data_IF_749523995448
#
_entry.id   IF_749523995448
#
_cell.length_a   1.000
_cell.length_b   1.000
_cell.length_c   1.000
_cell.angle_alpha   90.00
_cell.angle_beta   90.00
_cell.angle_gamma   90.00
#
_symmetry.space_group_name_H-M   'P 1'
#
loop_
_entity.id
_entity.type
_entity.pdbx_description
1 polymer ?
#
# COMPACT_ATOMS: atom_id res chain seq x y z
N UNK A 1 -38.55 -20.38 4.87
CA UNK A 1 -38.95 -18.80 5.42
C UNK A 1 -38.76 -18.70 6.98
N UNK A 2 -37.59 -18.61 7.28
CA UNK A 2 -36.97 -19.43 8.57
C UNK A 2 -37.38 -18.79 9.48
N UNK A 3 -38.43 -18.94 10.41
CA UNK A 3 -38.85 -18.90 11.53
C UNK A 3 -37.58 -18.73 12.77
N UNK A 4 -36.43 -20.05 12.51
CA UNK A 4 -35.65 -19.81 13.54
C UNK A 4 -34.28 -18.30 13.56
N UNK A 5 -34.74 -17.71 12.51
CA UNK A 5 -33.47 -16.26 12.53
C UNK A 5 -34.34 -15.20 13.33
N UNK A 6 -35.45 -15.38 14.06
CA UNK A 6 -36.33 -14.28 14.92
C UNK A 6 -36.15 -14.38 16.44
N UNK A 7 -35.54 -15.86 16.58
CA UNK A 7 -35.64 -16.15 18.32
C UNK A 7 -33.97 -16.13 19.26
N UNK A 8 -33.13 -16.13 17.82
CA UNK A 8 -31.74 -15.79 17.95
C UNK A 8 -30.88 -14.45 17.99
N UNK A 9 -32.13 -13.48 17.63
CA UNK A 9 -31.05 -11.92 17.44
C UNK A 9 -30.68 -11.06 18.18
N UNK A 10 -31.10 -11.75 19.59
CA UNK A 10 -31.09 -11.25 20.93
C UNK A 10 -29.55 -11.38 21.63
N UNK A 11 -28.99 -12.37 21.16
CA UNK A 11 -27.92 -12.65 22.34
C UNK A 11 -26.51 -12.35 21.43
N UNK A 12 -26.41 -12.04 20.11
CA UNK A 12 -25.37 -11.56 19.27
C UNK A 12 -25.33 -10.50 19.15
N UNK A 13 -26.33 -9.56 19.55
CA UNK A 13 -26.40 -8.32 19.46
C UNK A 13 -25.81 -7.51 20.52
N UNK A 14 -24.97 -8.42 21.55
CA UNK A 14 -24.47 -7.83 22.54
C UNK A 14 -22.94 -8.04 22.23
N UNK A 15 -22.86 -9.15 21.83
CA UNK A 15 -21.29 -9.53 21.68
C UNK A 15 -20.71 -8.83 20.12
N UNK A 16 -21.68 -8.99 19.43
CA UNK A 16 -21.19 -7.72 17.97
C UNK A 16 -21.04 -6.42 18.41
N UNK A 17 -22.10 -6.04 19.39
CA UNK A 17 -21.70 -4.60 19.75
C UNK A 17 -20.11 -4.45 20.58
N UNK A 18 -20.08 -5.12 21.11
CA UNK A 18 -18.66 -5.68 22.50
C UNK A 18 -17.53 -5.68 21.44
N UNK A 19 -17.47 -6.63 20.62
CA UNK A 19 -16.50 -6.51 19.59
C UNK A 19 -16.24 -5.69 18.45
N UNK A 20 -17.32 -4.74 18.05
CA UNK A 20 -17.31 -3.83 17.39
C UNK A 20 -16.61 -2.31 18.13
N UNK A 21 -17.08 -2.58 19.62
CA UNK A 21 -16.40 -1.37 20.88
C UNK A 21 -14.85 -2.13 20.71
N UNK A 22 -14.63 -3.12 20.50
CA UNK A 22 -13.36 -3.60 20.93
C UNK A 22 -12.26 -3.25 19.83
N UNK A 23 -12.59 -3.84 18.25
CA UNK A 23 -12.24 -3.29 17.49
C UNK A 23 -11.87 -1.59 17.29
N UNK A 24 -12.87 -0.83 17.13
CA UNK A 24 -12.59 0.75 17.29
C UNK A 24 -11.71 1.41 18.34
N UNK A 25 -11.59 0.99 19.56
CA UNK A 25 -10.46 1.39 20.50
C UNK A 25 -8.81 0.70 20.00
N UNK A 26 -9.17 -0.48 19.93
CA UNK A 26 -8.08 -1.11 19.49
C UNK A 26 -7.10 -0.19 18.02
N UNK A 27 -8.46 0.30 16.71
CA UNK A 27 -7.53 0.90 15.69
C UNK A 27 -7.49 2.19 16.43
N UNK A 28 -8.33 2.74 16.99
CA UNK A 28 -8.04 3.95 17.40
C UNK A 28 -6.64 4.19 18.45
N UNK A 29 -6.43 3.43 19.06
CA UNK A 29 -4.62 2.84 19.83
C UNK A 29 -4.10 2.83 18.95
N UNK A 30 -4.48 2.23 18.14
CA UNK A 30 -3.13 1.78 16.94
C UNK A 30 -2.91 3.20 16.67
N UNK A 31 -3.86 4.15 15.87
CA UNK A 31 -3.60 5.53 15.40
C UNK A 31 -2.85 6.41 15.79
N UNK A 32 -3.20 6.23 17.31
CA UNK A 32 -2.27 7.66 18.21
C UNK A 32 -1.16 6.61 18.26
N UNK A 33 -0.80 5.76 17.91
CA UNK A 33 0.78 4.48 18.42
C UNK A 33 1.60 5.23 17.02
N UNK A 34 0.84 5.32 16.17
CA UNK A 34 1.32 5.91 14.71
C UNK A 34 1.81 7.07 14.65
N UNK A 35 0.98 7.85 15.46
CA UNK A 35 2.01 9.48 15.16
C UNK A 35 2.74 9.24 16.43
N UNK A 36 2.79 8.89 17.55
CA UNK A 36 3.77 8.88 18.58
C UNK A 36 5.32 8.20 18.02
N UNK A 37 4.60 7.31 17.08
CA UNK A 37 6.34 6.74 16.55
C UNK A 37 6.83 5.40 17.39
N UNK A 38 5.45 4.91 18.22
CA UNK A 38 5.12 3.74 18.63
C UNK A 38 4.57 2.85 17.85
N UNK A 39 5.61 2.66 16.95
CA UNK A 39 5.34 1.41 15.36
C UNK A 39 4.97 -0.20 15.90
N UNK A 40 5.62 -0.80 17.09
CA UNK A 40 5.25 -1.80 17.45
C UNK A 40 4.17 -1.85 17.94
N UNK A 41 3.99 -1.41 19.17
CA UNK A 41 2.81 -1.03 19.96
C UNK A 41 1.85 -0.93 18.67
N UNK A 42 1.52 0.37 17.67
CA UNK A 42 0.86 0.76 16.56
C UNK A 42 0.36 -1.18 15.64
N UNK A 43 1.37 -1.91 15.29
CA UNK A 43 1.55 -3.08 14.77
C UNK A 43 0.71 -4.12 15.36
N UNK A 44 1.36 -4.40 16.65
CA UNK A 44 0.36 -4.79 17.58
C UNK A 44 -1.46 -4.49 17.81
N UNK A 45 -1.80 -3.26 17.83
CA UNK A 45 -3.08 -3.11 17.85
C UNK A 45 -3.40 -3.29 16.53
N UNK A 46 -2.96 -2.89 15.56
CA UNK A 46 -3.89 -3.25 14.45
C UNK A 46 -4.29 -4.66 14.22
N UNK A 47 -3.04 -5.80 14.27
CA UNK A 47 -2.95 -7.06 14.51
C UNK A 47 -4.53 -7.57 14.63
N UNK A 48 -4.36 -7.04 16.29
CA UNK A 48 -5.66 -7.80 16.93
C UNK A 48 -7.22 -6.87 16.25
N UNK A 49 -6.67 -5.38 16.05
CA UNK A 49 -8.07 -5.32 15.62
C UNK A 49 -8.84 -5.58 14.52
N UNK A 50 -7.67 -6.12 13.34
CA UNK A 50 -8.04 -7.44 11.89
C UNK A 50 -8.42 -8.74 12.17
N UNK A 51 -8.07 -9.01 13.37
CA UNK A 51 -8.50 -10.51 14.18
C UNK A 51 -9.50 -10.34 14.58
N UNK A 52 -10.47 -9.01 14.78
CA UNK A 52 -11.97 -9.17 14.93
C UNK A 52 -12.66 -7.72 13.46
N UNK A 53 -12.07 -7.80 12.98
CA UNK A 53 -12.65 -7.24 11.19
C UNK A 53 -11.34 -7.39 10.18
N UNK A 54 -11.58 -8.60 9.81
CA UNK A 54 -10.22 -8.93 9.01
C UNK A 54 -10.59 -7.81 7.74
N UNK A 55 -11.53 -7.45 7.08
CA UNK A 55 -11.74 -6.53 5.87
C UNK A 55 -12.11 -5.45 6.37
N UNK A 56 -11.59 -4.77 7.07
CA UNK A 56 -11.29 -2.98 7.33
C UNK A 56 -10.06 -2.80 6.71
N UNK A 57 -10.10 -2.16 5.44
CA UNK A 57 -9.03 -2.22 4.44
C UNK A 57 -8.26 -0.57 5.05
N UNK A 58 -8.55 0.68 5.80
CA UNK A 58 -8.14 1.16 6.34
C UNK A 58 -7.33 1.08 7.58
N UNK A 59 -7.46 -0.13 8.35
CA UNK A 59 -6.92 -0.66 9.71
C UNK A 59 -5.47 -1.16 8.89
N UNK A 60 -5.45 -2.12 7.81
CA UNK A 60 -4.39 -2.83 6.85
C UNK A 60 -3.83 -1.57 6.47
N UNK A 61 -4.49 -0.73 5.98
CA UNK A 61 -3.58 0.75 5.63
C UNK A 61 -2.45 1.23 6.41
N UNK A 62 -2.71 1.19 7.64
CA UNK A 62 -2.20 1.58 9.17
C UNK A 62 -1.14 0.42 9.06
N UNK A 63 -1.41 -0.55 9.11
CA UNK A 63 -1.07 -2.02 9.57
C UNK A 63 0.42 -1.97 8.73
N UNK A 64 0.34 -1.71 7.04
CA UNK A 64 1.65 -1.62 6.52
C UNK A 64 2.43 0.08 6.31
N UNK A 65 1.75 0.71 7.06
CA UNK A 65 2.62 1.74 7.32
C UNK A 65 3.63 1.24 8.07
N UNK A 66 3.31 0.73 9.98
CA UNK A 66 3.88 0.19 10.65
C UNK A 66 5.02 -0.79 10.51
N UNK A 67 4.71 -1.61 9.50
CA UNK A 67 5.48 -2.83 8.97
C UNK A 67 6.99 -1.55 8.53
N UNK A 68 6.28 -0.94 7.18
CA UNK A 68 7.48 -0.08 6.41
C UNK A 68 8.53 0.94 7.50
N UNK A 69 7.64 1.46 8.94
CA UNK A 69 8.40 2.22 9.33
C UNK A 69 9.37 1.00 10.83
N UNK A 70 8.91 -0.23 10.54
CA UNK A 70 9.60 -1.17 11.47
C UNK A 70 11.22 -1.79 10.15
N UNK A 71 10.32 -1.39 9.26
CA UNK A 71 11.63 -1.84 7.98
C UNK A 71 10.90 -3.44 7.72
N UNK A 72 10.14 -4.02 8.25
CA UNK A 72 9.19 -5.41 7.76
C UNK A 72 8.82 -5.11 6.59
N UNK A 73 9.15 -4.96 5.62
CA UNK A 73 8.78 -5.04 3.95
C UNK A 73 7.97 -6.29 3.89
N UNK A 74 8.27 -7.32 4.07
CA UNK A 74 7.59 -8.45 3.86
C UNK A 74 6.34 -8.26 4.09
N UNK A 75 5.91 -7.84 5.80
CA UNK A 75 4.46 -8.09 6.10
C UNK A 75 3.58 -6.61 5.24
N UNK A 76 4.32 -5.60 5.48
CA UNK A 76 4.09 -4.46 4.68
C UNK A 76 3.39 -4.59 3.27
N UNK A 77 3.88 -5.35 2.13
CA UNK A 77 4.08 -5.81 1.14
C UNK A 77 2.53 -6.63 1.08
N UNK A 78 2.37 -7.68 1.90
CA UNK A 78 1.33 -9.01 2.63
C UNK A 78 0.21 -7.50 2.76
N UNK A 79 0.01 -6.66 3.43
CA UNK A 79 -1.21 -5.62 4.17
C UNK A 79 -1.25 -4.95 2.48
N UNK A 80 -0.62 -4.73 1.76
CA UNK A 80 -1.08 -3.91 0.32
C UNK A 80 -1.56 -4.56 -0.69
N UNK A 81 -1.13 -6.13 -0.84
CA UNK A 81 -1.77 -7.18 -1.66
C UNK A 81 -3.24 -7.24 -1.52
N UNK A 82 -3.17 -7.25 -0.01
CA UNK A 82 -4.76 -7.52 0.74
C UNK A 82 -5.93 -6.64 0.14
N UNK A 83 -5.32 -4.77 0.23
CA UNK A 83 -5.72 -3.92 -0.38
C UNK A 83 -6.06 -3.95 -1.56
N UNK A 84 -4.81 -4.67 -2.36
CA UNK A 84 -5.20 -4.14 -3.84
C UNK A 84 -5.80 -5.44 -4.39
N UNK A 85 -5.87 -6.67 -3.65
CA UNK A 85 -7.17 -7.56 -3.94
C UNK A 85 -8.35 -7.28 -4.11
N UNK A 86 -8.81 -6.22 -2.77
CA UNK A 86 -10.18 -5.82 -2.75
C UNK A 86 -10.31 -4.70 -3.75
N UNK A 87 -9.20 -3.89 -4.22
CA UNK A 87 -9.50 -2.60 -4.30
C UNK A 87 -8.42 -2.56 -6.00
N UNK A 88 -8.76 -3.69 -6.81
CA UNK A 88 -8.13 -3.75 -7.96
C UNK A 88 -7.45 -2.51 -8.96
N UNK A 89 -8.14 -1.41 -8.99
CA UNK A 89 -8.17 -0.29 -9.71
C UNK A 89 -7.56 0.74 -8.89
N UNK A 90 -6.99 0.83 -7.92
CA UNK A 90 -6.21 1.43 -6.94
C UNK A 90 -5.40 1.65 -7.28
N UNK A 91 -4.75 2.94 -8.13
CA UNK A 91 -3.14 3.25 -8.82
C UNK A 91 -2.58 3.60 -7.44
N UNK A 92 -3.03 3.74 -6.31
CA UNK A 92 -2.28 4.37 -5.18
C UNK A 92 -1.64 3.51 -4.38
N UNK A 93 -2.58 2.84 -4.44
CA UNK A 93 -1.86 1.23 -4.09
C UNK A 93 -1.20 0.48 -4.37
N UNK A 94 -0.84 0.34 -5.54
CA UNK A 94 0.18 -0.26 -6.65
C UNK A 94 1.38 0.65 -6.56
N UNK A 95 0.96 2.05 -6.23
CA UNK A 95 2.46 3.09 -5.97
C UNK A 95 2.83 2.65 -4.84
N UNK A 96 2.31 2.42 -4.09
CA UNK A 96 2.69 1.89 -2.45
C UNK A 96 3.65 0.74 -2.28
N UNK A 97 2.85 -0.59 -3.53
CA UNK A 97 4.00 -1.77 -3.48
C UNK A 97 4.98 -1.51 -4.19
N UNK A 98 4.96 -0.81 -5.42
CA UNK A 98 6.48 -0.62 -5.74
C UNK A 98 7.02 -0.06 -5.05
N UNK A 99 6.82 0.98 -4.36
CA UNK A 99 7.51 1.64 -3.21
C UNK A 99 8.27 0.81 -2.21
N UNK A 100 7.66 -0.28 -1.65
CA UNK A 100 7.71 -1.63 -0.83
C UNK A 100 8.98 -2.33 -1.94
N UNK A 101 8.74 -2.96 -3.18
CA UNK A 101 9.36 -3.57 -3.87
C UNK A 101 10.96 -2.48 -4.26
N UNK A 102 10.69 -1.72 -4.12
CA UNK A 102 12.00 -0.88 -4.55
C UNK A 102 12.90 -1.22 -3.49
N UNK A 103 12.11 -0.78 -2.17
CA UNK A 103 13.36 -1.07 -0.90
C UNK A 103 13.51 -2.52 -0.42
N UNK A 104 13.38 -3.66 -1.37
CA UNK A 104 13.73 -4.85 -1.07
C UNK A 104 14.22 -5.66 -2.33
N UNK A 105 14.56 -4.50 -3.55
CA UNK A 105 15.67 -4.65 -4.38
C UNK A 105 14.94 -5.46 -5.56
N UNK A 106 13.55 -5.68 -5.42
CA UNK A 106 12.98 -5.98 -6.52
C UNK A 106 12.51 -5.80 -7.32
N UNK A 107 13.19 -5.08 -8.21
CA UNK A 107 13.05 -4.59 -9.56
C UNK A 107 12.27 -5.10 -10.57
N UNK A 108 12.16 -6.05 -10.62
CA UNK A 108 11.62 -7.40 -11.76
C UNK A 108 9.84 -7.24 -11.41
N UNK A 109 9.70 -7.23 -10.13
CA UNK A 109 8.01 -7.55 -9.53
C UNK A 109 7.62 -5.84 -9.35
N UNK A 110 8.59 -4.92 -8.71
CA UNK A 110 8.17 -3.49 -8.86
C UNK A 110 7.88 -3.00 -10.34
N UNK A 111 8.65 -3.49 -11.84
CA UNK A 111 8.09 -3.50 -13.45
C UNK A 111 6.55 -3.81 -13.40
N UNK A 112 6.44 -5.00 -12.91
CA UNK A 112 5.02 -5.57 -13.13
C UNK A 112 3.85 -4.93 -12.14
N UNK A 113 3.73 -3.90 -11.31
CA UNK A 113 3.44 -3.55 -10.58
C UNK A 113 3.19 -2.03 -11.09
N UNK A 114 3.92 -1.41 -11.46
CA UNK A 114 4.28 -0.08 -12.53
C UNK A 114 3.46 -0.81 -14.03
N UNK A 115 3.61 -1.31 -14.54
CA UNK A 115 3.11 -1.74 -15.91
C UNK A 115 1.42 -1.77 -15.64
N UNK A 116 0.85 -2.76 -14.42
CA UNK A 116 -0.56 -2.40 -13.89
C UNK A 116 -0.82 -1.00 -13.98
N UNK A 117 -0.04 -0.55 -12.80
CA UNK A 117 -0.65 0.92 -12.71
C UNK A 117 -0.59 1.79 -14.00
N UNK A 118 -0.20 1.86 -15.00
CA UNK A 118 0.16 2.72 -16.06
C UNK A 118 -1.46 1.72 -17.24
N UNK A 119 -1.54 0.47 -16.93
CA UNK A 119 -2.81 0.03 -17.62
C UNK A 119 -4.23 0.44 -17.19
N UNK A 120 -4.23 0.93 -15.94
CA UNK A 120 -5.59 1.45 -15.00
C UNK A 120 -5.35 3.27 -15.65
N UNK A 121 -4.08 3.47 -15.83
CA UNK A 121 -4.00 5.20 -15.80
C UNK A 121 -2.41 5.49 -16.40
N UNK A 122 -2.88 5.80 -17.43
CA UNK A 122 -1.62 5.22 -18.45
C UNK A 122 -1.18 7.32 -18.78
N UNK A 123 -1.91 8.08 -18.07
CA UNK A 123 -1.42 9.53 -17.69
C UNK A 123 -0.58 9.63 -16.22
N UNK A 124 -0.12 8.74 -15.24
CA UNK A 124 -0.28 9.06 -14.01
C UNK A 124 1.50 9.10 -14.28
N UNK A 125 1.93 10.32 -13.96
CA UNK A 125 3.42 11.17 -14.01
C UNK A 125 4.14 9.91 -13.07
N UNK A 126 3.83 10.09 -12.08
CA UNK A 126 4.30 9.08 -10.75
C UNK A 126 5.26 7.26 -10.88
N UNK A 127 3.83 6.86 -11.93
CA UNK A 127 4.27 5.66 -12.21
C UNK A 127 5.28 5.44 -13.22
N UNK A 128 5.05 6.61 -14.37
CA UNK A 128 6.42 6.88 -15.11
C UNK A 128 8.43 6.96 -14.35
N UNK A 129 7.91 7.84 -13.43
CA UNK A 129 9.33 8.17 -12.39
C UNK A 129 9.10 6.80 -11.48
N UNK A 130 8.27 6.30 -11.15
CA UNK A 130 8.65 4.72 -10.09
C UNK A 130 8.94 3.72 -11.16
N UNK A 131 8.27 3.22 -12.35
CA UNK A 131 9.10 2.49 -13.16
C UNK A 131 10.35 2.85 -13.56
N UNK A 132 10.79 3.95 -14.32
CA UNK A 132 12.23 4.16 -14.52
C UNK A 132 13.27 3.94 -12.99
N UNK A 133 12.52 3.89 -12.24
CA UNK A 133 13.66 3.80 -10.63
C UNK A 133 13.62 1.80 -10.86
N UNK A 134 12.90 1.33 -11.57
CA UNK A 134 12.64 -0.19 -11.44
C UNK A 134 13.46 -0.46 -12.32
N UNK A 135 13.52 -0.09 -13.61
CA UNK A 135 14.51 0.01 -14.87
C UNK A 135 15.64 0.36 -14.67
N UNK A 136 15.97 0.98 -14.33
CA UNK A 136 17.60 1.11 -13.56
C UNK A 136 18.33 -0.02 -12.54
N UNK A 137 17.03 -0.24 -11.77
CA UNK A 137 17.52 -1.52 -10.63
C UNK A 137 18.01 -2.41 -11.97
N UNK A 138 17.13 -3.12 -13.01
CA UNK A 138 17.03 -4.21 -13.40
C UNK A 138 18.50 -3.49 -15.03
N UNK A 139 19.30 -2.35 -14.89
CA UNK A 139 20.10 -2.06 -15.47
C UNK A 139 20.13 -2.13 -16.98
N UNK A 140 18.48 -1.84 -17.60
CA UNK A 140 18.04 -1.19 -18.51
C UNK A 140 17.73 0.22 -18.83
N UNK A 141 19.17 0.87 -18.67
CA UNK A 141 18.94 2.06 -18.63
C UNK A 141 18.01 2.83 -19.57
N UNK A 142 18.27 2.00 -21.06
CA UNK A 142 17.36 3.03 -22.07
C UNK A 142 15.73 3.05 -21.76
N UNK A 143 15.26 2.09 -21.37
CA UNK A 143 13.86 1.73 -20.63
C UNK A 143 13.69 2.89 -19.52
N UNK A 144 14.45 3.13 -18.95
CA UNK A 144 14.88 3.76 -17.67
C UNK A 144 14.86 5.50 -18.12
N UNK A 145 15.31 5.79 -19.07
CA UNK A 145 15.60 7.19 -19.99
C UNK A 145 14.26 7.67 -20.92
N UNK A 146 13.53 6.19 -21.04
CA UNK A 146 12.44 6.43 -22.36
C UNK A 146 11.18 6.84 -20.87
N UNK A 147 10.98 5.89 -19.71
CA UNK A 147 9.86 6.19 -18.95
C UNK A 147 10.26 7.47 -17.87
N UNK A 148 11.31 8.34 -18.20
CA UNK A 148 11.92 9.52 -17.67
C UNK A 148 11.44 10.61 -18.37
N UNK A 149 11.93 10.45 -19.84
CA UNK A 149 11.69 11.34 -20.74
C UNK A 149 9.47 11.31 -21.12
N UNK A 150 8.84 10.40 -20.98
CA UNK A 150 7.68 10.20 -20.62
C UNK A 150 6.81 11.35 -19.95
N UNK A 151 7.82 11.16 -18.16
CA UNK A 151 7.71 11.74 -17.33
C UNK A 151 7.91 13.44 -17.13
N UNK A 152 8.37 13.68 -17.98
CA UNK A 152 9.13 15.20 -18.23
C UNK A 152 8.22 15.76 -19.34
N UNK A 153 7.79 14.79 -20.45
CA UNK A 153 7.01 15.42 -21.28
C UNK A 153 5.66 16.06 -20.78
N UNK A 154 4.99 14.84 -19.52
CA UNK A 154 3.95 15.41 -19.15
C UNK A 154 3.65 16.61 -18.07
N UNK A 155 5.23 16.64 -17.29
CA UNK A 155 5.10 17.76 -16.67
C UNK A 155 6.94 18.65 -16.59
N UNK A 156 7.01 18.97 -17.23
CA UNK A 156 8.10 19.99 -17.68
C UNK A 156 9.08 20.20 -16.48
N UNK A 157 8.17 20.67 -14.95
CA UNK A 157 9.01 21.11 -13.96
C UNK A 157 9.06 19.55 -13.46
N UNK A 158 9.38 18.55 -13.51
CA UNK A 158 9.17 17.39 -12.67
C UNK A 158 11.34 17.13 -12.27
N UNK A 159 11.78 17.72 -11.89
CA UNK A 159 13.05 18.35 -11.17
C UNK A 159 13.39 16.42 -10.49
N UNK A 160 13.34 15.70 -10.01
CA UNK A 160 13.52 14.68 -9.85
C UNK A 160 13.21 13.68 -11.13
N UNK A 161 12.48 13.71 -11.41
CA UNK A 161 12.90 12.70 -13.22
C UNK A 161 14.34 13.30 -14.25
N UNK A 162 14.04 14.89 -14.12
CA UNK A 162 15.42 15.24 -14.79
C UNK A 162 16.75 14.87 -14.09
N UNK A 163 16.60 14.98 -12.81
CA UNK A 163 17.84 14.53 -11.91
C UNK A 163 18.26 13.09 -12.29
N UNK A 164 16.98 12.56 -12.23
CA UNK A 164 17.32 11.02 -12.00
C UNK A 164 17.75 10.53 -13.87
N UNK A 165 17.21 11.28 -14.94
CA UNK A 165 17.36 10.76 -16.54
C UNK A 165 18.86 11.53 -16.29
N UNK A 166 19.50 12.66 -15.93
CA UNK A 166 20.66 13.31 -16.24
C UNK A 166 22.04 12.36 -15.66
N UNK A 167 21.81 11.45 -14.52
CA UNK A 167 22.34 10.15 -13.77
C UNK A 167 22.13 8.85 -14.16
N UNK A 168 21.10 8.64 -15.19
CA UNK A 168 21.09 7.54 -15.69
C UNK A 168 22.32 7.16 -17.14
N UNK A 169 22.33 8.66 -17.63
CA UNK A 169 22.92 8.74 -18.66
C UNK A 169 24.34 9.27 -18.83
N UNK A 170 24.82 9.38 -17.49
CA UNK A 170 26.38 9.28 -17.40
C UNK A 170 26.81 8.03 -16.81
#
# INVERSE_FOLDING_TARGET
MNFFKKLFGSQNTSEEVKEEKNFDVLKYDGVRALRMQQFDYAAKCFVLALELNADDLECRDYLSQAYISLGDMQNAYTQLMAISAAQPNNVAVLLRMADVLYMTEDYAAMAEVCEKALQLDSENIMTYYIYAKAYKGLNDLDAAVAMLSKAIDRREDFDAARLLRGNVLL
#
